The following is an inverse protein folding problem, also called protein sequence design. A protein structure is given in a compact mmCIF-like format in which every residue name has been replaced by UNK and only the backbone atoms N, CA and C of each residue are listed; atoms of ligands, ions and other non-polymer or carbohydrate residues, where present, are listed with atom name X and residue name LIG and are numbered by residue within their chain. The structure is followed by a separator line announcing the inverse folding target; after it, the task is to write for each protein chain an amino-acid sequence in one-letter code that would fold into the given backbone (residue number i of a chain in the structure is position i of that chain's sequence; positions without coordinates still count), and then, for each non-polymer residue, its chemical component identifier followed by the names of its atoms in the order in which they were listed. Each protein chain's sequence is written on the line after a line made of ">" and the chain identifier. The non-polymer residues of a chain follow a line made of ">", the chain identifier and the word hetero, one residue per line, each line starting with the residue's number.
data_IF_578546327379
#
_entry.id   IF_578546327379
#
_cell.length_a   1.000
_cell.length_b   1.000
_cell.length_c   1.000
_cell.angle_alpha   90.00
_cell.angle_beta   90.00
_cell.angle_gamma   90.00
#
_symmetry.space_group_name_H-M   'P 1'
#
loop_
_entity.id
_entity.type
_entity.pdbx_description
1 polymer ?
#
# COMPACT_ATOMS: atom_id res chain seq x y z
N UNK A 1 -3.86 -7.09 10.20
CA UNK A 1 -3.62 -8.35 10.79
C UNK A 1 -2.99 -8.18 12.35
N UNK A 2 -2.96 -9.07 13.26
CA UNK A 2 -1.83 -9.15 14.22
C UNK A 2 -0.46 -9.91 12.83
N UNK A 3 0.81 -8.93 13.34
CA UNK A 3 2.26 -9.44 13.22
C UNK A 3 2.29 -11.01 12.65
N UNK A 4 3.10 -11.63 11.63
CA UNK A 4 3.48 -12.93 11.21
C UNK A 4 4.71 -12.74 11.87
N UNK A 5 4.90 -13.63 12.70
CA UNK A 5 6.60 -14.35 13.50
C UNK A 5 7.41 -14.27 12.01
N UNK A 6 7.24 -14.93 11.26
CA UNK A 6 8.29 -14.71 9.98
C UNK A 6 8.01 -13.58 8.94
N UNK A 7 8.67 -12.87 8.74
CA UNK A 7 8.92 -11.36 8.37
C UNK A 7 8.66 -11.53 6.70
N UNK A 8 9.34 -12.90 6.33
CA UNK A 8 9.36 -13.47 4.99
C UNK A 8 7.79 -13.35 4.28
N UNK A 9 7.35 -14.60 5.41
CA UNK A 9 5.69 -14.59 5.39
C UNK A 9 4.89 -13.24 5.52
N UNK A 10 5.32 -12.55 6.00
CA UNK A 10 4.78 -10.62 6.50
C UNK A 10 4.55 -10.09 4.92
N UNK A 11 6.17 -10.28 4.20
CA UNK A 11 6.40 -9.50 3.35
C UNK A 11 5.83 -10.00 1.96
N UNK A 12 5.35 -11.48 1.90
CA UNK A 12 4.86 -11.77 0.54
C UNK A 12 3.15 -12.51 0.67
N UNK A 13 2.63 -12.02 1.94
CA UNK A 13 1.71 -12.48 1.62
C UNK A 13 0.24 -11.52 2.34
N UNK A 14 0.92 -10.73 3.64
CA UNK A 14 -0.09 -10.00 4.59
C UNK A 14 0.53 -8.33 4.01
N UNK A 15 0.32 -7.81 2.87
CA UNK A 15 0.43 -6.54 2.95
C UNK A 15 -0.91 -6.16 2.34
N UNK A 16 -1.26 -4.88 3.41
CA UNK A 16 -2.92 -4.29 3.59
C UNK A 16 -3.23 -3.59 2.53
N UNK A 17 -3.59 -2.97 2.11
CA UNK A 17 -4.25 -1.99 1.41
C UNK A 17 -3.81 -0.38 2.03
N UNK A 18 -3.55 0.65 0.96
CA UNK A 18 -2.79 1.80 1.30
C UNK A 18 -3.55 2.05 2.84
N UNK A 19 -3.28 2.85 4.01
CA UNK A 19 -3.64 3.39 4.96
C UNK A 19 -4.70 2.28 5.84
N UNK A 20 -4.71 1.09 5.63
CA UNK A 20 -5.03 0.06 6.08
C UNK A 20 -4.06 -0.64 7.28
N UNK A 21 -2.75 -0.77 7.35
CA UNK A 21 -1.59 -1.28 7.76
C UNK A 21 -0.96 0.22 8.59
N UNK A 22 -0.08 -0.28 9.56
CA UNK A 22 0.49 0.54 10.56
C UNK A 22 1.63 1.60 9.57
N UNK A 23 1.74 1.69 8.78
CA UNK A 23 3.19 2.79 8.23
C UNK A 23 2.03 4.13 8.03
N UNK A 24 2.62 4.78 8.45
CA UNK A 24 2.14 6.32 7.55
C UNK A 24 2.27 6.69 6.00
N UNK A 25 1.59 6.64 5.43
CA UNK A 25 1.74 6.36 3.64
C UNK A 25 2.24 7.78 3.65
N UNK A 26 0.75 9.00 3.96
CA UNK A 26 1.13 10.84 3.79
C UNK A 26 2.40 11.23 4.15
N UNK A 27 3.24 10.80 5.56
CA UNK A 27 4.77 11.29 5.30
C UNK A 27 5.63 10.69 4.84
N UNK A 28 5.59 9.64 4.43
CA UNK A 28 6.23 8.91 3.39
C UNK A 28 6.16 9.77 2.14
N UNK A 29 4.98 9.88 1.30
CA UNK A 29 4.69 11.02 0.32
C UNK A 29 5.24 12.13 0.68
N UNK A 30 5.27 12.92 1.78
CA UNK A 30 5.55 13.87 2.12
C UNK A 30 7.22 14.28 1.90
N UNK A 31 7.91 13.11 2.42
CA UNK A 31 9.12 13.25 2.49
C UNK A 31 10.00 12.70 1.39
N UNK A 32 9.40 11.80 0.50
CA UNK A 32 9.91 11.67 -0.79
C UNK A 32 9.57 13.09 -1.75
N UNK A 33 8.70 13.81 -1.72
CA UNK A 33 8.43 15.12 -2.21
C UNK A 33 9.44 16.21 -2.17
N UNK A 34 9.31 16.08 -0.51
CA UNK A 34 11.01 17.13 0.20
C UNK A 34 11.94 17.09 -0.58
N UNK A 35 12.39 15.58 -0.47
CA UNK A 35 13.65 14.94 -1.73
C UNK A 35 13.83 15.27 -2.84
N UNK A 36 12.73 15.75 -3.38
CA UNK A 36 13.16 16.34 -4.78
C UNK A 36 12.23 15.46 -5.54
N UNK A 37 11.59 14.43 -5.50
CA UNK A 37 11.29 13.28 -6.51
C UNK A 37 9.87 13.93 -6.92
N UNK A 38 9.51 14.42 -8.37
CA UNK A 38 8.41 14.79 -8.96
C UNK A 38 7.43 13.62 -9.53
N UNK A 39 8.20 12.37 -9.45
CA UNK A 39 7.46 10.90 -10.87
C UNK A 39 6.08 10.41 -10.26
N UNK A 40 5.63 9.34 -10.58
CA UNK A 40 4.63 8.46 -10.67
C UNK A 40 5.30 7.55 -9.42
N UNK A 41 4.10 7.41 -9.01
CA UNK A 41 4.55 6.18 -7.90
C UNK A 41 3.50 4.54 -8.12
N UNK A 42 4.68 3.61 -8.41
CA UNK A 42 4.04 2.29 -8.34
C UNK A 42 3.52 1.71 -7.33
N UNK A 43 2.24 0.70 -7.07
CA UNK A 43 1.34 0.19 -6.26
C UNK A 43 1.42 -1.21 -6.39
N UNK A 44 2.75 -1.98 -5.13
CA UNK A 44 2.28 -2.96 -4.77
C UNK A 44 2.09 -3.99 -3.62
N UNK A 45 1.02 -4.75 -3.46
CA UNK A 45 0.43 -5.52 -3.00
C UNK A 45 0.38 -6.84 -2.80
N UNK A 46 1.25 -7.74 -2.14
CA UNK A 46 1.74 -8.89 -2.09
C UNK A 46 0.78 -9.24 -0.51
N UNK A 47 -0.23 -9.86 -1.14
CA UNK A 47 -1.59 -10.38 0.03
C UNK A 47 -2.52 -11.72 -0.46
N UNK A 48 -2.12 -12.62 0.21
CA UNK A 48 -3.23 -13.78 0.12
C UNK A 48 -4.26 -13.46 0.17
N UNK A 49 -4.91 -12.74 0.83
CA UNK A 49 -6.10 -12.10 1.17
C UNK A 49 -6.64 -11.35 -0.38
N UNK A 50 -5.79 -10.41 -0.66
CA UNK A 50 -6.28 -9.85 -1.93
C UNK A 50 -6.53 -10.32 -3.13
N UNK A 51 -4.90 -11.33 -3.35
CA UNK A 51 -4.99 -11.94 -4.54
C UNK A 51 -6.40 -12.84 -4.86
N UNK A 52 -7.47 -13.00 -4.06
CA UNK A 52 -8.37 -13.86 -4.31
C UNK A 52 -9.29 -13.30 -4.87
N UNK A 53 -9.15 -11.87 -5.04
CA UNK A 53 -10.04 -10.83 -5.55
C UNK A 53 -10.07 -11.14 -7.03
N UNK A 54 -11.18 -10.53 -8.02
CA UNK A 54 -11.03 -10.25 -9.47
C UNK A 54 -10.07 -9.09 -9.66
N UNK A 55 -9.39 -9.00 -10.71
CA UNK A 55 -8.26 -8.20 -11.31
C UNK A 55 -8.82 -6.93 -11.45
N UNK A 56 -9.88 -6.48 -11.79
CA UNK A 56 -10.96 -5.11 -11.84
C UNK A 56 -11.17 -4.68 -10.52
N UNK A 57 -11.70 -5.05 -9.64
CA UNK A 57 -11.76 -4.98 -8.22
C UNK A 57 -10.78 -4.76 -7.81
N UNK A 58 -9.78 -5.82 -7.85
CA UNK A 58 -8.26 -5.38 -6.83
C UNK A 58 -7.42 -4.01 -7.39
N UNK A 59 -7.98 -3.95 -8.79
CA UNK A 59 -7.22 -2.84 -9.19
C UNK A 59 -7.78 -1.39 -8.92
N UNK A 60 -9.14 -2.00 -8.39
CA UNK A 60 -9.57 -0.43 -7.99
C UNK A 60 -9.52 -0.11 -6.50
N UNK A 61 -9.68 -1.18 -6.03
CA UNK A 61 -9.71 -0.82 -3.95
C UNK A 61 -7.86 -0.82 -3.99
N UNK A 62 -7.07 -1.05 -5.13
CA UNK A 62 -5.63 -0.30 -4.92
C UNK A 62 -5.15 0.80 -5.38
N UNK A 63 -6.65 1.18 -6.23
CA UNK A 63 -6.01 2.73 -7.29
C UNK A 63 -6.70 3.61 -5.48
N UNK A 64 -7.98 3.02 -5.29
CA UNK A 64 -8.67 3.87 -4.19
C UNK A 64 -8.46 4.48 -3.16
N UNK A 65 -7.69 3.32 -2.41
CA UNK A 65 -6.91 3.40 -0.82
C UNK A 65 -5.43 3.78 -1.36
N UNK A 66 -4.65 4.01 -2.64
CA UNK A 66 -3.73 4.72 -2.97
C UNK A 66 -4.01 6.14 -2.65
N UNK A 67 -5.27 6.51 -3.47
CA UNK A 67 -5.27 8.23 -3.80
C UNK A 67 -5.96 8.78 -2.43
N UNK A 68 -6.84 7.68 -1.48
CA UNK A 68 -7.02 8.25 -0.37
C UNK A 68 -5.88 8.79 0.66
N UNK A 69 -4.68 8.45 0.54
CA UNK A 69 -3.34 8.86 0.83
C UNK A 69 -3.15 10.06 0.42
N UNK A 70 -3.10 9.93 -1.00
CA UNK A 70 -2.59 11.72 -1.89
C UNK A 70 -3.49 12.57 -1.73
N UNK A 71 -4.87 12.36 -1.18
CA UNK A 71 -5.81 13.68 -0.60
C UNK A 71 -5.39 14.09 0.78
N UNK A 72 -4.65 13.24 1.61
CA UNK A 72 -3.88 13.79 2.83
C UNK A 72 -2.40 14.74 2.65
N UNK A 73 -2.24 14.97 1.35
CA UNK A 73 -0.92 15.72 1.16
C UNK A 73 -1.33 17.11 1.70
#
# INVERSE_FOLDING_TARGET
>A
MPPVDDLWEDTIHHRELYGEGELDVPAFLREIRAAGYNGVYGTEILSARHRKLGLDEMAKRVFDSTMAQFAKL
#
